data_IF_767515528692
#
_entry.id   IF_767515528692
#
_cell.length_a   1.000
_cell.length_b   1.000
_cell.length_c   1.000
_cell.angle_alpha   90.00
_cell.angle_beta   90.00
_cell.angle_gamma   90.00
#
_symmetry.space_group_name_H-M   'P 1'
#
loop_
_entity.id
_entity.type
_entity.pdbx_description
1 polymer ?
#
# COMPACT_ATOMS: atom_id res chain seq x y z
N UNK A 1 14.27 19.04 9.97
CA UNK A 1 12.80 18.85 8.74
C UNK A 1 13.60 17.79 7.72
N UNK A 2 12.79 16.73 7.80
CA UNK A 2 13.91 15.46 6.97
C UNK A 2 13.51 15.46 5.75
N UNK A 3 13.51 15.13 4.54
CA UNK A 3 13.09 14.64 3.53
C UNK A 3 14.13 13.15 3.66
N UNK A 4 13.13 12.26 3.40
CA UNK A 4 13.41 10.82 3.30
C UNK A 4 14.18 10.52 2.04
N UNK A 5 14.92 9.79 1.39
CA UNK A 5 15.52 9.36 0.39
C UNK A 5 15.78 7.64 0.68
N UNK A 6 15.35 7.17 -0.73
CA UNK A 6 15.20 5.89 -0.53
C UNK A 6 16.45 5.29 -1.51
N UNK A 7 17.08 4.73 -1.58
CA UNK A 7 17.82 4.47 -2.92
C UNK A 7 17.17 2.82 -3.90
N UNK A 8 16.23 2.47 -2.58
CA UNK A 8 15.43 1.17 -2.50
C UNK A 8 13.86 1.26 -3.40
N UNK A 9 14.22 1.85 -4.41
CA UNK A 9 12.72 2.07 -4.92
C UNK A 9 11.56 1.18 -5.38
N UNK A 10 10.62 0.97 -5.09
CA UNK A 10 9.54 -0.04 -6.21
C UNK A 10 9.50 0.31 -7.69
N UNK A 11 9.32 -0.63 -8.46
CA UNK A 11 10.16 -1.01 -10.04
C UNK A 11 9.60 0.28 -10.67
N UNK A 12 11.04 0.72 -11.59
CA UNK A 12 10.54 1.87 -12.84
C UNK A 12 11.23 3.14 -12.09
N UNK A 13 11.19 3.28 -11.05
CA UNK A 13 12.15 4.68 -10.13
C UNK A 13 13.43 4.39 -9.82
N UNK A 14 14.66 5.12 -9.89
CA UNK A 14 15.50 5.35 -9.92
C UNK A 14 16.05 6.03 -8.44
N UNK A 15 15.26 6.72 -7.93
CA UNK A 15 15.03 7.69 -6.89
C UNK A 15 13.47 7.53 -6.43
N UNK A 16 13.21 7.14 -5.08
CA UNK A 16 12.21 8.09 -4.11
C UNK A 16 12.13 8.19 -3.22
N UNK A 17 11.70 9.79 -3.23
CA UNK A 17 11.75 10.62 -2.05
C UNK A 17 10.58 10.82 -1.14
N UNK A 18 10.03 10.78 -0.27
CA UNK A 18 9.24 11.31 0.85
C UNK A 18 9.48 12.57 1.71
N UNK A 19 8.21 13.10 1.68
CA UNK A 19 7.81 14.49 2.03
C UNK A 19 7.04 14.21 3.35
N UNK A 20 7.88 14.21 4.71
CA UNK A 20 7.27 13.40 5.64
C UNK A 20 5.85 14.99 5.93
N UNK A 21 4.94 14.24 6.51
CA UNK A 21 3.98 15.07 7.16
C UNK A 21 4.18 16.76 8.23
N UNK A 22 3.84 17.51 7.96
CA UNK A 22 4.54 18.49 8.57
C UNK A 22 5.19 19.47 8.04
N UNK A 23 5.92 19.20 7.03
CA UNK A 23 7.17 19.65 6.27
C UNK A 23 6.46 21.15 5.65
N UNK A 24 7.44 21.99 5.74
CA UNK A 24 7.31 23.74 5.24
C UNK A 24 6.84 23.96 3.74
N UNK A 25 5.65 24.21 2.81
CA UNK A 25 5.58 24.59 1.80
C UNK A 25 6.46 25.50 1.35
N UNK A 26 6.74 26.25 1.98
CA UNK A 26 8.07 27.53 1.76
C UNK A 26 9.00 27.18 1.35
N UNK A 27 9.62 25.95 2.11
CA UNK A 27 11.13 25.50 1.66
C UNK A 27 11.39 24.01 1.06
N UNK A 28 9.75 23.67 0.28
CA UNK A 28 9.41 22.73 -0.64
C UNK A 28 10.51 22.66 -1.90
N UNK A 29 10.27 23.54 -2.59
CA UNK A 29 10.95 23.37 -3.45
C UNK A 29 12.42 23.16 -3.75
N UNK A 30 12.75 24.41 -2.84
CA UNK A 30 14.24 24.53 -2.61
C UNK A 30 15.07 23.52 -1.66
N UNK A 31 14.43 22.89 -0.94
CA UNK A 31 15.02 21.78 -0.14
C UNK A 31 14.81 20.08 -1.59
N UNK A 32 14.24 19.83 -1.95
CA UNK A 32 13.80 18.93 -2.97
C UNK A 32 14.78 19.51 -4.26
N UNK A 33 15.18 20.18 -4.61
CA UNK A 33 16.15 20.99 -5.89
C UNK A 33 17.31 20.68 -5.22
N UNK A 34 17.63 20.57 -3.87
CA UNK A 34 18.78 20.27 -3.25
C UNK A 34 19.13 19.49 -3.13
N UNK A 35 18.16 18.44 -2.24
CA UNK A 35 18.29 17.19 -2.16
C UNK A 35 18.47 16.43 -3.71
N UNK A 36 17.54 16.57 -4.74
CA UNK A 36 18.23 15.76 -6.01
C UNK A 36 19.34 15.98 -6.85
N UNK A 37 19.83 17.47 -6.55
CA UNK A 37 21.52 17.20 -6.90
C UNK A 37 22.09 16.75 -6.48
N UNK A 38 22.28 16.46 -4.94
CA UNK A 38 23.12 15.81 -4.07
C UNK A 38 22.78 14.25 -4.59
N UNK A 39 21.84 14.18 -4.60
CA UNK A 39 21.42 12.23 -5.04
C UNK A 39 22.55 12.03 -6.29
N UNK A 40 23.07 10.79 -6.14
CA UNK A 40 23.63 10.12 -7.16
C UNK A 40 23.41 9.22 -8.17
N UNK A 41 21.99 9.72 -8.50
CA UNK A 41 21.20 8.95 -9.32
C UNK A 41 21.75 8.99 -10.96
N UNK A 42 21.37 8.44 -11.48
CA UNK A 42 21.55 8.49 -13.31
C UNK A 42 20.36 9.22 -13.77
N UNK A 43 21.03 10.23 -14.75
CA UNK A 43 20.49 11.27 -15.42
C UNK A 43 19.04 11.01 -16.18
N UNK A 44 19.01 9.63 -16.30
CA UNK A 44 18.37 9.03 -16.94
C UNK A 44 17.16 8.11 -16.75
N UNK A 45 16.98 7.99 -14.88
CA UNK A 45 16.41 7.38 -14.08
C UNK A 45 15.39 8.36 -13.85
N UNK A 46 13.89 7.68 -13.57
CA UNK A 46 12.91 8.97 -13.21
C UNK A 46 12.75 8.66 -11.47
N UNK A 47 12.64 10.01 -11.49
CA UNK A 47 12.20 10.34 -9.37
C UNK A 47 11.11 10.33 -9.26
N UNK A 48 10.64 9.53 -8.39
CA UNK A 48 9.29 9.51 -7.33
C UNK A 48 9.10 10.42 -6.05
N UNK A 49 8.43 11.40 -6.09
CA UNK A 49 8.16 12.24 -4.97
C UNK A 49 6.88 11.74 -4.23
N UNK A 50 6.87 11.33 -2.82
CA UNK A 50 5.69 10.97 -2.16
C UNK A 50 5.54 12.07 -0.93
N UNK A 51 4.24 12.98 -1.32
CA UNK A 51 4.19 13.86 -0.26
C UNK A 51 2.59 13.18 0.53
N UNK A 52 3.22 13.12 2.12
CA UNK A 52 2.69 12.61 3.39
C UNK A 52 1.73 14.07 3.24
N UNK A 53 0.08 13.68 3.66
CA UNK A 53 -1.00 14.94 4.42
C UNK A 53 -0.64 15.93 2.69
N UNK A 54 -0.85 15.49 1.48
CA UNK A 54 -0.83 16.31 0.62
C UNK A 54 -1.43 17.87 0.79
N UNK A 55 -1.45 18.63 0.32
CA UNK A 55 -2.50 20.12 0.21
C UNK A 55 -2.68 20.28 -0.91
N UNK A 56 -3.84 21.18 -0.99
CA UNK A 56 -4.20 21.50 -2.60
C UNK A 56 -3.33 22.26 -3.63
N UNK A 57 -2.17 23.07 -3.08
CA UNK A 57 -1.30 23.69 -3.80
C UNK A 57 -0.17 22.84 -3.83
N UNK A 58 0.44 21.68 -3.54
CA UNK A 58 1.23 21.31 -3.25
C UNK A 58 2.08 20.32 -5.05
N UNK A 59 0.74 20.52 -5.79
CA UNK A 59 1.22 19.70 -6.83
C UNK A 59 1.51 21.01 -8.21
N UNK A 60 1.09 22.24 -7.60
CA UNK A 60 1.75 23.60 -8.16
C UNK A 60 3.17 23.56 -8.02
N UNK A 61 3.54 23.63 -6.99
CA UNK A 61 4.87 23.54 -6.43
C UNK A 61 5.30 22.77 -7.14
N UNK A 62 5.40 21.83 -6.94
CA UNK A 62 6.32 20.29 -7.85
C UNK A 62 5.90 20.70 -9.12
N UNK A 63 4.83 21.29 -9.80
CA UNK A 63 5.04 21.60 -11.27
C UNK A 63 5.80 22.22 -11.61
N UNK A 64 6.37 23.29 -10.63
CA UNK A 64 7.17 24.42 -10.98
C UNK A 64 8.85 23.91 -11.29
N UNK A 65 8.92 22.85 -10.41
CA UNK A 65 10.54 22.21 -10.34
C UNK A 65 9.90 21.10 -11.41
N UNK A 66 9.53 20.78 -12.29
CA UNK A 66 9.23 19.86 -13.57
C UNK A 66 8.90 18.34 -12.86
N UNK A 67 8.14 18.48 -11.78
CA UNK A 67 7.04 17.09 -11.51
C UNK A 67 5.81 17.45 -11.93
N UNK A 68 5.53 16.11 -12.38
CA UNK A 68 3.51 15.98 -12.33
C UNK A 68 3.69 14.81 -11.60
N UNK A 69 2.19 15.11 -11.27
CA UNK A 69 1.14 14.32 -9.87
C UNK A 69 0.75 13.03 -10.77
N UNK A 70 0.45 11.97 -10.39
CA UNK A 70 0.19 10.87 -11.55
C UNK A 70 -0.43 10.08 -9.92
N UNK A 71 -0.28 9.59 -9.23
CA UNK A 71 -1.19 8.91 -8.37
C UNK A 71 -1.64 9.96 -6.85
N UNK A 72 -2.88 9.38 -6.59
CA UNK A 72 -3.22 9.88 -4.64
C UNK A 72 -3.20 8.44 -4.11
N UNK A 73 -2.70 8.61 -3.14
CA UNK A 73 -2.74 7.38 -1.91
C UNK A 73 -3.87 8.13 -1.17
N UNK A 74 -4.89 7.69 -0.76
CA UNK A 74 -5.93 7.59 0.42
C UNK A 74 -5.91 7.17 1.69
N UNK A 75 -5.41 7.56 2.66
CA UNK A 75 -5.97 7.13 4.21
C UNK A 75 -7.46 7.46 4.70
N UNK A 76 -8.01 6.55 4.16
CA UNK A 76 -9.55 6.27 4.72
C UNK A 76 -9.71 5.87 6.39
N UNK A 77 -10.40 6.19 7.23
CA UNK A 77 -10.51 5.58 8.73
C UNK A 77 -12.17 5.55 8.70
N UNK A 78 -12.44 5.02 9.71
CA UNK A 78 -13.89 4.51 10.08
C UNK A 78 -14.15 4.00 11.90
N UNK A 79 -15.01 3.99 12.35
CA UNK A 79 -15.28 3.71 13.92
C UNK A 79 -15.59 2.38 13.73
N UNK A 80 -15.11 1.93 14.36
CA UNK A 80 -15.09 0.07 14.88
C UNK A 80 -16.61 0.21 15.85
N UNK A 81 -17.53 -1.05 15.61
CA UNK A 81 -17.81 -1.74 14.63
C UNK A 81 -18.09 -0.94 13.33
N UNK A 82 -17.84 -1.23 12.53
CA UNK A 82 -18.34 -0.40 11.18
C UNK A 82 -19.85 -0.84 11.37
N UNK A 83 -20.83 -0.18 10.42
CA UNK A 83 -21.97 -0.05 9.45
C UNK A 83 -21.99 -0.90 8.92
N UNK A 84 -23.12 -2.17 8.73
CA UNK A 84 -23.15 -3.35 7.71
C UNK A 84 -23.52 -4.35 8.35
N UNK A 85 -23.61 -5.34 7.46
CA UNK A 85 -23.84 -6.68 7.60
C UNK A 85 -22.45 -7.97 7.45
N UNK A 86 -22.65 -8.66 8.33
CA UNK A 86 -20.69 -9.09 7.90
C UNK A 86 -21.14 -10.38 6.92
N UNK A 87 -19.95 -10.74 5.89
CA UNK A 87 -20.25 -11.75 5.19
C UNK A 87 -18.99 -12.92 6.26
N UNK A 88 -20.03 -14.21 5.88
CA UNK A 88 -18.91 -15.44 6.36
C UNK A 88 -17.82 -15.31 5.63
N UNK A 89 -16.85 -15.52 6.50
CA UNK A 89 -15.36 -15.72 6.07
C UNK A 89 -14.97 -16.84 6.67
N UNK A 90 -13.65 -17.40 6.59
CA UNK A 90 -12.70 -18.65 7.27
C UNK A 90 -11.60 -17.66 7.65
N UNK A 91 -10.83 -18.14 8.57
CA UNK A 91 -9.69 -17.64 8.46
C UNK A 91 -8.20 -18.49 7.72
N UNK A 92 -6.90 -17.76 7.09
CA UNK A 92 -6.15 -18.33 6.58
C UNK A 92 -5.14 -19.54 6.82
N UNK A 93 -5.37 -20.38 5.93
CA UNK A 93 -4.25 -21.90 6.67
C UNK A 93 -2.90 -21.42 6.02
N UNK A 94 -2.28 -21.43 6.68
CA UNK A 94 -0.62 -21.06 6.12
C UNK A 94 -0.46 -22.43 5.69
N UNK A 95 0.33 -22.67 4.50
CA UNK A 95 0.64 -24.04 3.57
C UNK A 95 -0.38 -24.63 2.90
N UNK A 96 -1.53 -24.44 3.41
CA UNK A 96 -2.83 -25.13 2.07
C UNK A 96 -3.25 -23.90 1.75
N UNK A 97 -3.40 -22.71 2.08
CA UNK A 97 -4.23 -21.42 1.14
C UNK A 97 -3.29 -20.98 0.51
N UNK A 98 -2.07 -20.76 0.13
CA UNK A 98 -0.69 -20.43 0.45
C UNK A 98 -1.17 -20.01 -1.59
N UNK A 99 -1.09 -21.14 -2.69
CA UNK A 99 -1.38 -21.27 -3.94
C UNK A 99 -2.72 -20.44 -4.28
N UNK A 100 -4.10 -21.11 -3.73
CA UNK A 100 -5.24 -20.05 -3.72
C UNK A 100 -5.27 -18.48 -3.87
N UNK A 101 -4.68 -18.13 -2.35
CA UNK A 101 -4.35 -16.49 -2.57
C UNK A 101 -3.70 -15.90 -3.46
N UNK A 102 -2.14 -16.31 -3.29
CA UNK A 102 -1.06 -16.13 -4.50
C UNK A 102 -2.27 -15.87 -6.36
N UNK A 103 -2.77 -16.65 -6.62
CA UNK A 103 -3.58 -16.76 -7.80
C UNK A 103 -3.99 -15.68 -7.78
N UNK A 104 -5.34 -15.62 -6.45
CA UNK A 104 -6.41 -13.92 -6.46
C UNK A 104 -5.81 -13.08 -6.54
N UNK A 105 -4.73 -13.18 -5.43
CA UNK A 105 -3.72 -11.52 -5.06
C UNK A 105 -3.28 -11.60 -7.14
N UNK A 106 -2.84 -12.22 -7.25
CA UNK A 106 -2.16 -11.33 -8.67
C UNK A 106 -2.94 -11.19 -9.61
N UNK A 107 -4.19 -11.78 -9.73
CA UNK A 107 -5.51 -11.43 -10.79
C UNK A 107 -6.20 -10.21 -10.18
N UNK A 108 -6.64 -10.04 -8.84
CA UNK A 108 -6.62 -9.00 -8.64
C UNK A 108 -6.29 -7.68 -8.52
N UNK A 109 -4.53 -7.79 -8.01
CA UNK A 109 -4.11 -6.35 -8.40
C UNK A 109 -3.34 -7.12 -9.45
N UNK A 110 -3.18 -7.47 -10.57
CA UNK A 110 -2.54 -7.54 -11.91
C UNK A 110 -2.04 -6.29 -12.45
N UNK A 111 -2.27 -5.26 -12.12
CA UNK A 111 -1.81 -3.69 -12.50
C UNK A 111 -1.57 -2.74 -11.32
N UNK A 112 -1.02 -3.49 -10.25
CA UNK A 112 -0.53 -3.02 -9.09
C UNK A 112 1.14 -3.37 -9.43
N UNK A 113 2.34 -2.82 -9.09
CA UNK A 113 3.37 -2.69 -9.37
C UNK A 113 4.37 -4.01 -8.63
N UNK A 114 3.45 -3.15 -6.89
CA UNK A 114 4.07 -4.37 -5.55
C UNK A 114 3.20 -5.05 -5.81
N UNK A 115 2.05 -4.87 -5.29
CA UNK A 115 0.98 -6.26 -4.99
C UNK A 115 0.66 -6.78 -5.66
N UNK A 116 1.15 -7.00 -7.23
CA UNK A 116 0.79 -7.85 -8.74
C UNK A 116 1.40 -8.75 -8.42
N UNK A 117 3.04 -8.56 -7.94
CA UNK A 117 4.18 -9.16 -8.03
C UNK A 117 4.36 -10.19 -6.81
N UNK A 118 3.47 -10.27 -5.74
CA UNK A 118 3.68 -10.78 -4.38
C UNK A 118 3.89 -12.68 -5.03
N UNK A 119 4.97 -12.76 -4.68
CA UNK A 119 5.44 -14.70 -4.78
C UNK A 119 5.55 -15.61 -2.97
N UNK A 120 5.78 -16.45 -3.10
CA UNK A 120 5.93 -17.35 -2.17
C UNK A 120 6.89 -17.01 -1.35
N UNK A 121 8.11 -16.31 -1.61
CA UNK A 121 9.17 -15.89 -0.88
C UNK A 121 8.74 -15.10 -0.07
N UNK A 122 8.01 -13.80 -0.86
CA UNK A 122 7.86 -12.49 0.06
C UNK A 122 6.40 -12.82 0.83
N UNK A 123 5.61 -13.35 0.65
CA UNK A 123 4.56 -14.07 1.27
C UNK A 123 5.48 -14.91 2.58
N UNK A 124 5.78 -15.28 2.79
CA UNK A 124 7.13 -16.19 4.01
C UNK A 124 7.55 -15.15 4.40
N UNK A 125 8.24 -14.31 3.90
CA UNK A 125 8.39 -12.84 4.80
C UNK A 125 7.60 -11.70 5.18
N UNK A 126 6.48 -11.46 4.61
CA UNK A 126 5.77 -11.12 5.32
C UNK A 126 5.03 -12.09 6.81
N UNK A 127 4.93 -13.45 6.67
CA UNK A 127 4.50 -14.48 7.50
C UNK A 127 5.41 -14.41 8.62
N UNK A 128 6.64 -13.83 8.74
CA UNK A 128 7.49 -14.05 9.79
C UNK A 128 7.40 -12.35 10.59
N UNK A 129 6.63 -11.35 9.73
CA UNK A 129 6.90 -9.94 10.28
C UNK A 129 6.00 -10.45 11.80
N UNK A 130 6.48 -9.46 13.20
CA UNK A 130 5.13 -9.69 14.49
C UNK A 130 4.04 -9.25 14.02
N UNK A 131 3.58 -8.90 13.25
CA UNK A 131 2.06 -8.11 13.63
C UNK A 131 1.03 -9.00 12.73
N UNK A 132 1.75 -9.91 11.96
CA UNK A 132 1.24 -11.09 11.41
C UNK A 132 0.38 -12.14 12.30
N UNK A 133 -0.87 -11.90 12.02
CA UNK A 133 -1.89 -12.88 12.80
C UNK A 133 -2.56 -13.49 11.82
N UNK A 134 -2.71 -14.93 11.46
CA UNK A 134 -3.44 -15.97 10.60
C UNK A 134 -5.04 -15.93 11.27
N UNK A 135 -5.45 -15.51 12.12
CA UNK A 135 -7.09 -15.41 12.36
C UNK A 135 -7.20 -14.17 11.69
N UNK A 136 -6.49 -12.41 11.49
CA UNK A 136 -6.41 -11.72 11.07
C UNK A 136 -6.83 -11.78 9.63
N UNK A 137 -6.20 -12.78 9.26
CA UNK A 137 -6.26 -13.48 7.01
C UNK A 137 -7.65 -14.08 7.07
N UNK A 138 -8.51 -13.25 6.62
CA UNK A 138 -9.82 -13.91 6.06
C UNK A 138 -9.71 -14.40 4.61
N UNK A 139 -10.45 -15.49 4.95
CA UNK A 139 -10.89 -15.78 3.26
C UNK A 139 -12.67 -15.69 2.62
N UNK A 140 -12.68 -15.38 1.88
CA UNK A 140 -14.21 -15.61 1.24
C UNK A 140 -14.24 -16.50 0.15
N UNK A 141 -14.96 -17.68 0.87
CA UNK A 141 -15.23 -18.77 -0.37
C UNK A 141 -16.74 -18.96 -1.08
N UNK A 142 -16.70 -18.84 -2.03
CA UNK A 142 -17.97 -19.10 -2.84
C UNK A 142 -17.62 -20.08 -3.85
N UNK A 143 -18.59 -21.19 -3.47
CA UNK A 143 -19.38 -22.54 -4.55
C UNK A 143 -17.68 -23.22 -4.13
N UNK A 144 -17.37 -23.50 -2.78
CA UNK A 144 -15.96 -23.95 -2.37
C UNK A 144 -14.65 -23.33 -3.21
N UNK A 145 -14.74 -22.08 -3.86
CA UNK A 145 -13.27 -21.35 -4.19
C UNK A 145 -13.02 -20.46 -3.91
N UNK A 146 -11.80 -19.76 -3.53
CA UNK A 146 -11.47 -18.63 -2.72
C UNK A 146 -11.92 -17.66 -3.74
N UNK A 147 -13.04 -16.62 -3.32
CA UNK A 147 -13.39 -15.37 -4.21
C UNK A 147 -13.32 -14.24 -4.05
N UNK A 148 -12.42 -14.34 -2.95
CA UNK A 148 -11.63 -12.87 -2.07
C UNK A 148 -11.38 -13.06 -0.99
N UNK A 149 -10.72 -11.81 -0.51
CA UNK A 149 -9.34 -12.02 0.99
C UNK A 149 -9.67 -10.67 1.33
N UNK A 150 -9.81 -10.78 3.08
CA UNK A 150 -9.38 -9.42 3.95
C UNK A 150 -8.11 -9.60 4.64
N UNK A 151 -7.14 -9.32 4.50
CA UNK A 151 -6.03 -9.09 5.37
C UNK A 151 -5.56 -8.11 6.41
N UNK A 152 -6.04 -8.42 7.38
CA UNK A 152 -5.56 -7.03 8.42
C UNK A 152 -4.61 -6.95 9.03
N UNK A 153 -4.29 -5.95 9.95
CA UNK A 153 -3.24 -5.77 10.85
C UNK A 153 -3.73 -5.18 11.76
N UNK A 154 -3.18 -5.17 13.27
CA UNK A 154 -3.64 -4.46 14.00
C UNK A 154 -1.89 -3.90 15.09
N UNK A 155 -2.11 -2.31 15.00
CA UNK A 155 -1.32 -1.74 15.67
C UNK A 155 -1.38 -1.43 16.94
N UNK A 156 -1.07 -1.55 18.23
CA UNK A 156 -0.78 -0.96 19.37
C UNK A 156 0.27 -0.15 19.31
N UNK A 157 -0.24 1.39 20.11
CA UNK A 157 0.34 2.27 20.01
C UNK A 157 0.20 2.41 21.25
N UNK A 158 0.68 2.86 22.47
CA UNK A 158 0.71 2.92 23.95
C UNK A 158 -0.62 3.09 24.74
N UNK A 159 -1.77 3.84 24.20
CA UNK A 159 -3.11 4.11 24.80
C UNK A 159 -3.95 3.38 23.80
N UNK A 160 -3.60 3.41 22.06
CA UNK A 160 -4.91 3.49 21.24
C UNK A 160 -4.39 1.86 20.27
N UNK A 161 -5.71 1.09 19.90
CA UNK A 161 -5.52 -0.33 18.94
C UNK A 161 -6.03 0.32 18.10
N UNK A 162 -5.79 -0.09 16.96
CA UNK A 162 -6.08 0.33 15.66
C UNK A 162 -5.86 -0.85 14.87
N UNK A 163 -6.82 -0.85 14.09
CA UNK A 163 -6.85 -1.46 12.89
C UNK A 163 -6.35 -1.73 11.72
N UNK A 164 -5.85 -1.88 11.36
CA UNK A 164 -5.75 -1.34 9.11
C UNK A 164 -6.32 -2.97 8.39
N UNK A 165 -6.46 -2.29 7.11
CA UNK A 165 -7.02 -3.51 6.27
C UNK A 165 -5.73 -3.63 5.56
N UNK A 166 -4.82 -4.34 5.21
CA UNK A 166 -3.24 -4.36 4.90
C UNK A 166 -3.61 -4.51 3.46
N UNK A 167 -4.20 -5.48 2.70
CA UNK A 167 -4.40 -5.78 1.87
C UNK A 167 -5.91 -6.26 1.44
N UNK A 168 -6.92 -5.99 0.96
CA UNK A 168 -8.57 -6.72 0.47
C UNK A 168 -8.62 -6.91 -0.63
N UNK A 169 -9.35 -7.89 -1.47
CA UNK A 169 -8.93 -7.86 -2.90
C UNK A 169 -10.53 -9.05 -3.13
N UNK A 170 -10.93 -9.28 -4.25
CA UNK A 170 -11.94 -9.82 -4.61
C UNK A 170 -11.39 -10.19 -6.29
N UNK A 171 -11.42 -11.55 -6.52
CA UNK A 171 -11.34 -12.19 -7.51
C UNK A 171 -11.92 -11.73 -8.55
N UNK A 172 -11.61 -11.18 -9.61
CA UNK A 172 -12.57 -10.54 -11.05
C UNK A 172 -13.59 -11.14 -11.53
N UNK A 173 -12.92 -12.87 -12.00
CA UNK A 173 -14.24 -13.70 -11.63
C UNK A 173 -15.94 -13.63 -11.09
N UNK A 174 -15.40 -12.98 -9.47
CA UNK A 174 -16.46 -13.18 -8.90
C UNK A 174 -17.17 -11.77 -8.67
N UNK A 175 -16.83 -10.92 -9.24
CA UNK A 175 -16.60 -9.17 -8.95
C UNK A 175 -18.07 -8.15 -9.30
N UNK A 176 -18.79 -9.29 -9.48
CA UNK A 176 -20.22 -9.08 -10.18
C UNK A 176 -21.41 -9.31 -9.36
N UNK A 177 -20.63 -10.46 -8.44
CA UNK A 177 -21.14 -10.44 -7.13
C UNK A 177 -21.59 -9.19 -6.03
N UNK A 178 -22.38 -8.67 -5.67
CA UNK A 178 -21.96 -7.72 -4.74
C UNK A 178 -21.73 -7.87 -3.62
N UNK A 179 -20.81 -7.49 -3.03
CA UNK A 179 -19.84 -8.69 -1.55
C UNK A 179 -20.24 -7.14 -0.78
N UNK A 180 -20.94 -6.01 -0.60
CA UNK A 180 -20.94 -4.83 0.20
C UNK A 180 -22.28 -4.16 0.34
#
# INVERSE_FOLDING_TARGET
MNILISDEAPVGFGLSMTVPQGFSRDLLTVELVAALRESLVATDSLTQIWIEDAQMDDDKLLNSIGFSSYRDLWQMRCKFPPNGEGIATRPYICGVDDEAFLEVNSRAFSWHPEQGSLDLSKLDDLFKEEWFDDEGFLLLEVENRLAGFCWTKVHHQSDLTVGEIFAIAVDPGFSWKRFW
#
